data_IF_599559256305
#
_entry.id   IF_599559256305
#
_cell.length_a   1.000
_cell.length_b   1.000
_cell.length_c   1.000
_cell.angle_alpha   90.00
_cell.angle_beta   90.00
_cell.angle_gamma   90.00
#
_symmetry.space_group_name_H-M   'P 1'
#
loop_
_entity.id
_entity.type
_entity.pdbx_description
1 polymer ?
#
# COMPACT_ATOMS: atom_id res chain seq x y z
N UNK A 1 3.10 -20.39 -0.44
CA UNK A 1 4.76 -20.44 -0.26
C UNK A 1 5.08 -19.61 0.84
N UNK A 2 5.24 -18.87 1.34
CA UNK A 2 5.68 -18.41 2.96
C UNK A 2 5.31 -19.17 3.55
N UNK A 3 3.96 -19.37 4.25
CA UNK A 3 3.26 -20.98 4.96
C UNK A 3 3.68 -21.65 4.88
N UNK A 4 4.48 -22.51 3.57
CA UNK A 4 5.19 -23.93 3.67
C UNK A 4 6.38 -23.86 4.25
N UNK A 5 7.47 -22.54 3.89
CA UNK A 5 8.44 -22.45 4.97
C UNK A 5 8.48 -21.99 6.17
N UNK A 6 6.99 -21.06 6.57
CA UNK A 6 6.97 -21.17 8.39
C UNK A 6 6.68 -22.62 9.06
N UNK A 7 5.49 -23.35 8.28
CA UNK A 7 6.10 -24.67 8.91
C UNK A 7 6.92 -25.80 8.83
N UNK A 8 7.90 -25.39 8.24
CA UNK A 8 9.66 -25.71 7.99
C UNK A 8 10.50 -24.97 9.18
N UNK A 9 9.61 -24.21 10.33
CA UNK A 9 10.31 -23.34 10.67
C UNK A 9 11.15 -22.42 10.39
N UNK A 10 11.14 -21.86 9.16
CA UNK A 10 12.08 -20.88 8.46
C UNK A 10 11.21 -19.56 8.84
N UNK A 11 12.13 -18.80 9.20
CA UNK A 11 11.65 -16.70 9.29
C UNK A 11 11.25 -16.52 7.91
N UNK A 12 10.53 -15.62 7.42
CA UNK A 12 10.14 -15.24 6.62
C UNK A 12 10.40 -13.45 6.29
N UNK A 13 10.65 -13.09 5.22
CA UNK A 13 10.23 -11.73 4.88
C UNK A 13 9.84 -11.96 3.26
N UNK A 14 8.64 -11.78 3.51
CA UNK A 14 7.63 -11.64 2.22
C UNK A 14 7.70 -10.10 1.50
N UNK A 15 7.57 -10.31 0.40
CA UNK A 15 7.57 -9.04 -0.83
C UNK A 15 5.95 -8.27 -0.21
N UNK A 16 6.63 -7.54 -0.84
CA UNK A 16 4.92 -6.31 -0.65
C UNK A 16 4.15 -6.58 -1.58
N UNK A 17 2.64 -6.39 -1.78
CA UNK A 17 1.88 -6.59 -0.37
C UNK A 17 2.05 -7.78 0.10
N UNK A 18 1.86 -7.97 1.57
CA UNK A 18 2.11 -9.59 1.87
C UNK A 18 1.07 -10.29 1.66
N UNK A 19 0.03 -9.94 0.93
CA UNK A 19 -0.90 -10.87 0.66
C UNK A 19 -2.03 -10.33 -0.22
N UNK A 20 -2.42 -11.32 -0.51
CA UNK A 20 -3.70 -10.87 -2.04
C UNK A 20 -4.76 -10.21 -1.19
N UNK A 21 -5.01 -10.98 0.29
CA UNK A 21 -6.63 -10.05 0.52
C UNK A 21 -6.08 -10.04 2.16
N UNK A 22 -6.88 -9.60 3.21
CA UNK A 22 -6.70 -9.53 4.45
C UNK A 22 -7.12 -10.93 5.40
N UNK A 23 -7.62 -11.90 4.77
CA UNK A 23 -8.30 -13.45 5.15
C UNK A 23 -6.46 -14.17 5.34
N UNK A 24 -6.04 -13.84 4.38
CA UNK A 24 -4.52 -14.96 3.39
C UNK A 24 -3.39 -14.07 4.46
N UNK A 25 -3.62 -12.74 4.65
CA UNK A 25 -2.74 -12.16 5.94
C UNK A 25 -2.62 -12.85 6.98
N UNK A 26 -3.85 -12.47 7.03
CA UNK A 26 -4.26 -13.33 9.13
C UNK A 26 -3.71 -14.59 9.15
N UNK A 27 -3.99 -15.59 8.20
CA UNK A 27 -3.45 -16.60 8.29
C UNK A 27 -1.96 -17.02 8.16
N UNK A 28 -1.51 -16.02 7.43
CA UNK A 28 0.38 -16.07 7.53
C UNK A 28 0.50 -15.44 8.84
N UNK A 29 -0.15 -14.83 9.46
CA UNK A 29 0.30 -14.01 10.89
C UNK A 29 0.23 -15.51 11.77
N UNK A 30 -1.12 -16.08 11.68
CA UNK A 30 -1.56 -17.04 12.52
C UNK A 30 -0.47 -18.27 12.12
N UNK A 31 -0.08 -18.88 11.12
CA UNK A 31 1.05 -19.73 10.91
C UNK A 31 2.56 -19.43 11.30
N UNK A 32 3.09 -18.68 11.46
CA UNK A 32 3.96 -17.75 11.81
C UNK A 32 3.93 -17.88 13.29
N UNK A 33 2.98 -17.53 14.14
CA UNK A 33 3.05 -17.89 15.12
C UNK A 33 3.04 -19.03 15.89
N UNK A 34 2.26 -19.43 15.10
CA UNK A 34 2.37 -21.39 15.72
C UNK A 34 3.47 -21.67 15.56
N UNK A 35 4.32 -21.71 14.61
CA UNK A 35 5.69 -22.10 14.48
C UNK A 35 6.82 -21.58 14.81
N UNK A 36 6.58 -20.60 16.19
CA UNK A 36 7.29 -19.44 16.77
C UNK A 36 8.44 -19.16 15.56
N UNK A 37 7.80 -18.38 14.49
CA UNK A 37 8.85 -17.94 13.64
C UNK A 37 8.14 -16.47 13.03
N UNK A 38 9.22 -15.72 12.73
CA UNK A 38 9.14 -14.26 12.51
C UNK A 38 8.90 -14.04 11.20
N UNK A 39 7.38 -13.85 10.45
CA UNK A 39 7.18 -13.16 9.39
C UNK A 39 7.43 -11.54 9.29
N UNK A 40 7.41 -10.96 8.29
CA UNK A 40 7.79 -9.64 7.77
C UNK A 40 7.79 -9.57 7.00
N UNK A 41 6.47 -8.43 6.00
CA UNK A 41 6.67 -7.68 4.82
C UNK A 41 7.55 -6.88 4.55
N UNK A 42 8.05 -6.88 3.09
CA UNK A 42 9.18 -6.17 2.48
C UNK A 42 9.13 -4.76 2.58
N UNK A 43 7.67 -4.02 3.56
CA UNK A 43 7.44 -2.75 3.32
C UNK A 43 8.70 -1.85 3.79
N UNK A 44 9.91 -1.24 3.00
CA UNK A 44 11.11 -0.86 3.27
C UNK A 44 10.71 0.91 3.65
N UNK A 45 9.74 1.67 2.88
CA UNK A 45 9.49 2.89 3.07
C UNK A 45 9.00 3.35 4.50
N UNK A 46 8.51 2.95 5.54
CA UNK A 46 7.91 3.01 6.77
C UNK A 46 9.22 2.88 7.82
N UNK A 47 10.65 1.94 6.77
CA UNK A 47 11.59 1.95 7.89
C UNK A 47 13.08 2.69 7.70
N UNK A 48 12.46 3.62 6.66
CA UNK A 48 14.20 4.67 6.15
C UNK A 48 14.18 5.66 7.26
N UNK A 49 15.13 5.70 7.74
CA UNK A 49 15.98 7.14 8.83
C UNK A 49 15.27 8.92 8.13
N UNK A 50 14.46 8.90 7.13
CA UNK A 50 13.54 9.77 6.69
C UNK A 50 12.10 9.47 7.35
N UNK A 51 11.64 8.48 7.49
CA UNK A 51 10.40 8.08 7.92
C UNK A 51 10.28 8.52 9.34
N UNK A 52 11.36 8.00 9.78
CA UNK A 52 11.71 8.06 11.02
C UNK A 52 11.74 9.59 12.00
N UNK A 53 12.48 10.09 11.39
CA UNK A 53 12.72 11.51 11.64
C UNK A 53 11.32 12.35 11.65
N UNK A 54 10.68 11.67 10.19
CA UNK A 54 8.77 12.84 10.03
C UNK A 54 8.19 12.00 11.17
N UNK A 55 8.07 10.87 11.38
CA UNK A 55 7.61 10.18 13.21
C UNK A 55 7.85 11.14 14.30
N UNK A 56 9.13 11.66 14.56
CA UNK A 56 9.27 12.19 15.32
C UNK A 56 9.06 13.64 15.55
N UNK A 57 9.53 14.36 14.59
CA UNK A 57 8.86 15.72 14.57
C UNK A 57 7.47 15.92 13.89
N UNK A 58 6.19 14.75 13.83
CA UNK A 58 4.95 15.12 13.62
C UNK A 58 4.05 15.66 14.34
N UNK A 59 4.68 16.02 15.94
CA UNK A 59 3.71 17.06 17.12
C UNK A 59 4.13 18.32 16.34
N UNK A 60 5.28 18.89 15.92
CA UNK A 60 5.72 20.20 15.73
C UNK A 60 4.63 20.57 14.90
N UNK A 61 3.96 19.88 13.73
CA UNK A 61 2.76 20.23 13.10
C UNK A 61 1.46 20.83 13.75
N UNK A 62 1.52 20.50 14.78
CA UNK A 62 -0.05 21.11 15.44
C UNK A 62 -0.69 19.83 15.83
N UNK A 63 -2.18 20.08 15.90
CA UNK A 63 -3.28 19.02 15.35
C UNK A 63 -3.49 18.96 13.95
N UNK A 64 -3.13 17.47 13.92
CA UNK A 64 -2.78 17.40 12.32
C UNK A 64 -4.13 17.14 11.84
N UNK A 65 -4.64 17.74 10.36
CA UNK A 65 -5.45 17.89 9.97
C UNK A 65 -6.18 16.89 8.24
N UNK A 66 -4.73 16.64 8.04
CA UNK A 66 -5.26 16.10 6.64
C UNK A 66 -3.26 15.36 6.31
N UNK A 67 -3.78 14.32 5.69
CA UNK A 67 -2.75 13.23 5.02
C UNK A 67 -2.64 13.62 3.63
N UNK A 68 -2.21 13.78 2.94
CA UNK A 68 -1.82 13.18 1.17
C UNK A 68 -0.84 12.34 1.21
N UNK A 69 -0.89 11.23 0.37
CA UNK A 69 0.01 10.92 -0.36
C UNK A 69 -0.35 10.35 -1.94
N UNK A 70 0.46 10.56 -3.03
CA UNK A 70 0.46 10.63 -4.13
C UNK A 70 1.38 9.54 -4.46
N UNK A 71 1.20 8.19 -5.57
CA UNK A 71 2.22 7.58 -6.33
C UNK A 71 1.53 7.52 -7.79
N UNK A 72 2.04 7.91 -8.12
CA UNK A 72 1.76 7.77 -9.84
C UNK A 72 2.61 7.25 -10.92
N UNK A 73 2.75 6.85 -11.39
CA UNK A 73 3.42 6.12 -12.62
C UNK A 73 3.72 5.89 -13.73
N UNK A 74 4.16 6.27 -14.60
CA UNK A 74 3.07 5.50 -15.98
C UNK A 74 4.05 4.06 -16.15
N UNK A 75 3.38 2.97 -15.80
CA UNK A 75 4.17 1.52 -15.88
C UNK A 75 5.14 1.27 -17.83
N UNK A 76 5.64 0.92 -17.67
CA UNK A 76 6.53 1.01 -18.76
C UNK A 76 6.19 -0.48 -19.59
N UNK A 77 5.03 -1.22 -18.74
CA UNK A 77 4.15 -2.78 -19.25
C UNK A 77 2.84 -2.05 -19.52
N UNK A 78 2.56 -0.82 -19.49
CA UNK A 78 1.00 -0.66 -20.03
C UNK A 78 1.04 -0.41 -21.40
N UNK A 79 1.62 -0.10 -22.18
CA UNK A 79 2.32 0.16 -23.95
C UNK A 79 1.87 -1.35 -24.50
N UNK A 80 2.25 -2.56 -23.35
CA UNK A 80 2.18 -3.92 -24.19
C UNK A 80 0.40 -4.47 -23.65
N UNK A 81 -0.17 -3.95 -22.91
CA UNK A 81 -1.62 -3.46 -22.38
C UNK A 81 -2.63 -3.38 -23.51
N UNK A 82 -1.89 -2.17 -23.76
CA UNK A 82 -2.76 -1.21 -25.21
C UNK A 82 -2.63 -2.27 -26.44
N UNK A 83 -1.25 -3.13 -26.31
CA UNK A 83 -1.26 -3.92 -27.59
C UNK A 83 -2.11 -5.39 -27.31
N UNK A 84 -2.88 -5.32 -26.21
CA UNK A 84 -3.47 -6.93 -26.56
C UNK A 84 -2.99 -7.39 -25.46
N UNK A 85 -1.18 -7.43 -25.00
CA UNK A 85 -0.50 -8.81 -24.27
C UNK A 85 -0.70 -8.24 -22.87
N UNK A 86 -1.11 -9.05 -21.87
CA UNK A 86 -1.34 -9.05 -20.58
C UNK A 86 -0.11 -9.42 -19.88
N UNK A 87 0.79 -9.13 -19.07
CA UNK A 87 1.94 -9.39 -18.55
C UNK A 87 1.50 -9.44 -17.22
N UNK A 88 2.25 -9.83 -16.08
CA UNK A 88 1.69 -10.43 -14.71
C UNK A 88 1.80 -8.84 -13.70
N UNK A 89 1.85 -7.59 -14.29
CA UNK A 89 1.70 -6.17 -13.50
C UNK A 89 0.34 -6.12 -13.52
N UNK A 90 -0.56 -6.81 -14.80
CA UNK A 90 -2.24 -6.38 -15.20
C UNK A 90 -2.56 -7.35 -15.14
N UNK A 91 -2.01 -8.19 -14.72
CA UNK A 91 -2.75 -10.31 -14.70
C UNK A 91 -3.62 -10.05 -13.07
N UNK A 92 -4.78 -10.14 -13.02
CA UNK A 92 -6.22 -10.53 -11.81
C UNK A 92 -5.64 -11.74 -11.32
N UNK A 93 -5.60 -12.68 -11.79
CA UNK A 93 -4.83 -13.92 -11.36
C UNK A 93 -4.09 -14.25 -10.23
N UNK A 94 -3.11 -13.26 -10.70
CA UNK A 94 -1.79 -12.51 -9.79
C UNK A 94 -2.43 -11.54 -8.59
N UNK A 95 -3.83 -11.01 -8.40
CA UNK A 95 -4.09 -10.09 -7.46
C UNK A 95 -3.13 -9.07 -7.82
N UNK A 96 -2.87 -8.45 -8.92
CA UNK A 96 -2.05 -7.35 -9.30
C UNK A 96 -3.26 -6.09 -9.88
N UNK A 97 -2.76 -5.21 -9.76
CA UNK A 97 -3.39 -4.04 -10.09
C UNK A 97 -2.59 -2.43 -8.87
N UNK A 98 -3.28 -1.67 -9.51
CA UNK A 98 -2.03 -0.39 -9.15
C UNK A 98 -2.36 0.25 -7.42
N UNK A 99 -3.48 0.02 -7.07
CA UNK A 99 -3.66 -0.53 -5.75
C UNK A 99 -2.66 -1.28 -4.66
N UNK A 100 -2.76 -2.59 -5.45
CA UNK A 100 -1.42 -3.27 -5.03
C UNK A 100 0.06 -3.41 -5.45
N UNK A 101 0.28 -2.36 -6.38
CA UNK A 101 1.40 -2.85 -6.52
C UNK A 101 2.26 -0.68 -6.10
N UNK A 102 1.07 0.44 -6.33
CA UNK A 102 1.84 1.48 -6.07
C UNK A 102 0.87 2.14 -4.68
N UNK A 103 -0.40 1.93 -4.49
CA UNK A 103 -1.34 1.89 -3.64
C UNK A 103 -0.49 1.81 -2.58
N UNK A 104 -0.63 0.34 -2.79
CA UNK A 104 -0.20 0.17 -0.58
C UNK A 104 1.41 1.26 -0.44
N UNK A 105 1.83 1.81 -0.90
CA UNK A 105 3.21 2.54 -0.46
C UNK A 105 2.45 3.65 -0.14
N UNK A 106 1.35 4.44 -0.29
CA UNK A 106 0.61 5.56 0.01
C UNK A 106 -0.36 5.03 1.03
N UNK A 107 -0.82 4.02 1.22
CA UNK A 107 -1.76 3.77 2.63
C UNK A 107 -1.05 2.74 3.47
N UNK A 108 0.09 2.50 3.34
CA UNK A 108 1.02 1.47 4.26
C UNK A 108 1.38 3.02 5.45
N UNK A 109 2.35 3.18 4.95
CA UNK A 109 2.71 4.83 6.08
C UNK A 109 1.87 5.30 6.68
N UNK A 110 -0.02 5.59 6.06
CA UNK A 110 -1.01 6.53 6.25
C UNK A 110 -0.93 5.39 7.70
N UNK A 111 -1.14 4.16 7.72
CA UNK A 111 -2.03 3.10 8.83
C UNK A 111 -0.66 3.11 9.80
N UNK A 112 0.31 3.36 9.46
CA UNK A 112 1.48 3.21 10.41
C UNK A 112 1.42 4.25 11.22
N UNK A 113 1.22 5.48 10.70
CA UNK A 113 1.60 7.15 11.54
C UNK A 113 0.08 6.84 12.56
N UNK A 114 -1.44 6.97 11.56
CA UNK A 114 -2.76 7.36 12.20
C UNK A 114 -3.29 5.76 12.52
N UNK A 115 -3.50 4.76 12.46
CA UNK A 115 -3.72 3.71 12.58
C UNK A 115 -4.92 3.33 11.66
N UNK A 116 -5.72 2.29 12.13
CA UNK A 116 -7.44 2.15 11.31
C UNK A 116 -8.11 3.36 11.56
N UNK A 117 -8.78 3.59 10.17
CA UNK A 117 -9.30 4.62 9.77
C UNK A 117 -11.20 4.01 10.21
N UNK A 118 -11.86 5.38 10.47
CA UNK A 118 -13.47 5.12 10.91
C UNK A 118 -13.47 4.33 9.88
N UNK A 119 -13.50 5.20 8.41
CA UNK A 119 -14.30 4.98 7.34
C UNK A 119 -13.50 4.90 6.07
N UNK A 120 -13.82 4.28 4.86
CA UNK A 120 -13.23 4.44 3.58
C UNK A 120 -13.70 4.41 2.29
N UNK A 121 -13.80 5.31 1.53
CA UNK A 121 -14.58 5.48 0.24
C UNK A 121 -13.65 5.41 -0.58
N UNK A 122 -13.55 5.14 -1.99
CA UNK A 122 -12.47 4.62 -2.84
C UNK A 122 -13.55 4.68 -4.27
N UNK A 123 -12.43 5.48 -4.83
CA UNK A 123 -13.24 5.57 -7.03
C UNK A 123 -11.48 4.77 -7.25
N UNK A 124 -11.72 4.43 -8.61
CA UNK A 124 -10.81 3.81 -9.51
C UNK A 124 -11.36 3.43 -10.95
N UNK A 125 -10.20 3.40 -12.16
CA UNK A 125 -10.39 3.39 -13.31
C UNK A 125 -10.11 1.64 -13.32
N UNK A 126 -10.58 0.85 -13.96
CA UNK A 126 -10.54 -0.49 -14.55
C UNK A 126 -10.33 -0.42 -15.85
N UNK A 127 -8.95 -1.71 -16.20
CA UNK A 127 -8.34 -1.43 -17.16
C UNK A 127 -9.37 -2.97 -17.97
N UNK A 128 -9.03 -3.34 -19.43
CA UNK A 128 -9.95 -4.54 -20.21
C UNK A 128 -9.02 -5.44 -19.14
N UNK A 129 -8.53 -5.76 -18.10
CA UNK A 129 -8.35 -7.33 -17.72
C UNK A 129 -9.24 -7.02 -16.38
N UNK A 130 -9.48 -6.03 -15.72
CA UNK A 130 -10.39 -6.25 -14.78
C UNK A 130 -9.69 -5.85 -13.62
N UNK A 131 -8.45 -5.64 -13.49
CA UNK A 131 -7.33 -4.58 -12.51
C UNK A 131 -7.61 -3.45 -12.22
N UNK A 132 -7.53 -2.62 -11.35
CA UNK A 132 -7.44 -1.02 -11.27
C UNK A 132 -6.36 -0.88 -11.93
N UNK A 133 -6.02 0.69 -12.83
CA UNK A 133 -5.22 1.66 -13.68
C UNK A 133 -5.01 2.55 -12.80
N UNK A 134 -5.80 2.86 -11.63
CA UNK A 134 -5.63 3.99 -11.06
C UNK A 134 -6.35 4.10 -10.27
N UNK A 135 -7.04 4.49 -9.34
CA UNK A 135 -7.93 5.03 -8.50
C UNK A 135 -7.69 6.49 -7.11
N UNK A 136 -8.23 6.83 -6.28
CA UNK A 136 -8.34 7.68 -4.83
C UNK A 136 -8.90 6.95 -4.40
N UNK A 137 -8.66 6.99 -2.88
CA UNK A 137 -9.02 6.66 -2.06
C UNK A 137 -9.00 7.83 -0.60
N UNK A 138 -10.09 7.53 0.03
CA UNK A 138 -10.24 8.85 1.04
C UNK A 138 -10.67 8.15 2.62
N UNK A 139 -9.95 8.18 3.45
CA UNK A 139 -9.80 7.78 4.65
C UNK A 139 -10.15 9.04 5.81
N UNK A 140 -11.55 8.56 6.53
CA UNK A 140 -11.56 8.96 8.05
C UNK A 140 -11.30 8.66 9.18
N UNK A 141 -10.41 9.82 9.87
CA UNK A 141 -10.17 9.29 11.15
C UNK A 141 -11.19 10.55 11.64
N UNK A 142 -10.77 10.65 13.59
CA UNK A 142 -11.34 11.70 13.97
C UNK A 142 -11.43 13.11 13.97
N UNK A 143 -10.08 13.36 14.07
CA UNK A 143 -9.27 14.97 13.86
C UNK A 143 -8.57 15.10 12.37
N UNK A 144 -8.97 13.80 11.43
CA UNK A 144 -7.70 14.11 10.27
C UNK A 144 -8.79 13.59 9.36
N UNK A 145 -8.79 13.88 8.16
CA UNK A 145 -8.57 13.35 6.89
C UNK A 145 -7.69 12.80 6.21
N UNK A 146 -7.52 11.96 5.35
CA UNK A 146 -6.71 11.37 4.01
C UNK A 146 -7.01 11.17 3.24
N UNK A 147 -6.67 11.45 1.78
CA UNK A 147 -6.57 11.28 0.50
C UNK A 147 -5.72 10.66 -0.15
N UNK A 148 -5.36 9.54 -0.83
CA UNK A 148 -4.56 8.52 -1.39
C UNK A 148 -4.80 8.46 -2.67
N UNK A 149 -3.70 9.10 -4.01
CA UNK A 149 -3.70 8.39 -5.83
C UNK A 149 -2.76 7.37 -5.53
N UNK A 150 -3.23 7.11 -6.26
CA UNK A 150 -2.35 5.76 -7.16
C UNK A 150 -2.19 5.86 -8.65
N UNK A 151 -1.49 5.21 -9.57
CA UNK A 151 -1.70 4.94 -11.24
C UNK A 151 -0.79 4.21 -11.25
N UNK A 152 -1.12 3.38 -12.41
CA UNK A 152 -0.04 3.30 -12.93
C UNK A 152 -0.14 3.12 -14.60
N UNK A 153 -1.43 4.11 -15.18
CA UNK A 153 -1.20 4.61 -16.26
C UNK A 153 -0.94 6.28 -16.19
N UNK A 154 -0.66 6.87 -15.69
CA UNK A 154 -0.41 8.07 -15.64
C UNK A 154 0.52 8.54 -14.67
N UNK A 155 1.43 9.31 -14.97
CA UNK A 155 2.63 10.17 -14.46
C UNK A 155 1.98 11.32 -13.39
N UNK A 156 2.41 11.26 -11.90
CA UNK A 156 1.99 12.64 -11.25
C UNK A 156 3.24 12.72 -10.31
N UNK A 157 3.52 13.99 -10.12
CA UNK A 157 5.09 14.57 -9.44
C UNK A 157 4.69 15.62 -8.25
N UNK A 158 3.28 15.05 -7.59
CA UNK A 158 2.44 15.45 -6.80
C UNK A 158 3.98 14.98 -5.37
N UNK A 159 3.99 15.76 -4.36
CA UNK A 159 4.55 15.46 -3.63
C UNK A 159 3.83 14.90 -2.23
N UNK A 160 3.88 13.52 -1.71
CA UNK A 160 3.30 13.62 -0.09
C UNK A 160 3.39 14.80 1.05
N UNK A 161 2.34 14.77 1.55
CA UNK A 161 2.19 16.17 2.48
C UNK A 161 1.41 15.61 3.93
N UNK A 162 1.66 16.32 5.17
CA UNK A 162 0.42 16.03 6.31
C UNK A 162 0.77 18.01 6.55
N UNK A 163 -0.25 18.26 7.14
CA UNK A 163 -1.06 19.10 6.82
C UNK A 163 -1.67 19.46 8.64
N UNK A 164 -0.82 20.34 9.45
CA UNK A 164 -1.24 20.82 10.77
C UNK A 164 -1.74 22.02 11.17
N UNK A 165 -1.98 22.32 12.60
CA UNK A 165 -2.69 23.71 12.28
C UNK A 165 -1.29 24.84 12.76
N UNK A 166 0.21 24.07 12.28
CA UNK A 166 1.18 24.99 12.79
C UNK A 166 2.10 25.05 11.40
#
# INVERSE_FOLDING_TARGET
LSILFMQQGKHVLCEKPLASNAKEAREMIRVARQNGVTLMEAMKSTLTPNFRQLRRHLAEAGCLRRYFASYCQYSSRYDKLKAGIVLNAFNPELSNGAMMDLGVYTVYPLVVLFGRPKRISATGLKLSTGVDGQGAVNFEYENLNATVLYSKIADSFLPAEIQGEK
#
